data_IF_218667218549
#
_entry.id   IF_218667218549
#
_cell.length_a   1.000
_cell.length_b   1.000
_cell.length_c   1.000
_cell.angle_alpha   90.00
_cell.angle_beta   90.00
_cell.angle_gamma   90.00
#
_symmetry.space_group_name_H-M   'P 1'
#
loop_
_entity.id
_entity.type
_entity.pdbx_description
1 polymer ?
#
# COMPACT_ATOMS: atom_id res chain seq x y z
N UNK A 1 -16.74 18.56 -12.71
CA UNK A 1 -16.13 19.69 -12.73
C UNK A 1 -14.59 19.87 -12.88
N UNK A 2 -14.41 20.80 -13.06
CA UNK A 2 -12.88 21.07 -12.64
C UNK A 2 -12.67 21.43 -11.80
N UNK A 3 -11.94 20.81 -11.01
CA UNK A 3 -11.95 21.16 -9.22
C UNK A 3 -11.45 22.81 -9.33
N UNK A 4 -11.59 23.27 -8.88
CA UNK A 4 -11.35 24.70 -8.27
C UNK A 4 -9.85 24.72 -7.55
N UNK A 5 -9.84 26.12 -7.82
CA UNK A 5 -8.23 26.53 -7.02
C UNK A 5 -7.99 26.51 -5.65
N UNK A 6 -9.20 27.15 -4.93
CA UNK A 6 -9.65 27.34 -3.52
C UNK A 6 -9.57 25.70 -2.83
N UNK A 7 -9.94 24.48 -3.63
CA UNK A 7 -10.46 23.05 -2.97
C UNK A 7 -9.09 22.66 -3.34
N UNK A 8 -7.92 22.98 -4.76
CA UNK A 8 -7.01 22.84 -4.43
C UNK A 8 -5.98 23.17 -3.30
N UNK A 9 -5.61 24.03 -2.72
CA UNK A 9 -5.33 24.57 -2.16
C UNK A 9 -5.74 24.32 -0.85
N UNK A 10 -7.06 23.68 -0.42
CA UNK A 10 -7.79 23.24 0.74
C UNK A 10 -6.94 21.97 1.04
N UNK A 11 -6.89 21.11 -0.25
CA UNK A 11 -6.33 19.55 -0.08
C UNK A 11 -5.09 19.72 -0.03
N UNK A 12 -3.99 20.41 -0.34
CA UNK A 12 -2.52 21.01 0.14
C UNK A 12 -2.43 20.85 1.55
N UNK A 13 -2.86 21.91 2.19
CA UNK A 13 -3.21 22.32 3.12
C UNK A 13 -3.30 21.30 4.59
N UNK A 14 -4.28 20.14 3.75
CA UNK A 14 -5.02 18.94 4.74
C UNK A 14 -3.59 18.30 4.92
N UNK A 15 -3.07 17.65 3.64
CA UNK A 15 -1.98 16.58 3.21
C UNK A 15 -0.72 17.29 4.00
N UNK A 16 -0.44 18.69 4.14
CA UNK A 16 0.55 19.01 4.79
C UNK A 16 0.24 18.90 6.35
N UNK A 17 -1.10 19.34 7.35
CA UNK A 17 -1.41 19.06 8.39
C UNK A 17 -1.30 18.19 9.30
N UNK A 18 -2.09 16.81 7.84
CA UNK A 18 -2.43 16.06 8.45
C UNK A 18 -1.83 14.78 8.12
N UNK A 19 -1.22 14.84 6.95
CA UNK A 19 -0.77 13.25 5.95
C UNK A 19 0.69 13.41 6.36
N UNK A 20 1.59 14.78 6.28
CA UNK A 20 2.96 14.88 6.27
C UNK A 20 3.24 15.34 7.85
N UNK A 21 2.64 15.67 8.38
CA UNK A 21 2.60 16.41 10.05
C UNK A 21 3.32 14.89 10.64
N UNK A 22 4.48 15.58 10.93
CA UNK A 22 5.26 14.81 12.25
C UNK A 22 5.98 13.34 11.33
N UNK A 23 5.76 13.32 10.04
CA UNK A 23 6.06 12.54 8.94
C UNK A 23 7.04 12.49 8.03
N UNK A 24 6.74 13.80 7.80
CA UNK A 24 7.64 14.08 6.45
C UNK A 24 8.18 15.43 6.95
N UNK A 25 9.56 16.12 6.94
CA UNK A 25 9.28 17.56 7.65
C UNK A 25 9.67 17.97 6.28
N UNK A 26 9.74 17.45 5.20
CA UNK A 26 9.98 18.03 3.89
C UNK A 26 8.66 18.16 3.08
N UNK A 27 7.92 17.39 3.59
CA UNK A 27 6.05 17.37 2.05
C UNK A 27 5.52 18.49 3.14
N UNK A 28 5.49 18.46 4.30
CA UNK A 28 4.60 19.19 5.54
C UNK A 28 5.52 20.64 4.88
N UNK A 29 6.83 20.82 5.20
CA UNK A 29 6.70 21.93 4.40
C UNK A 29 6.54 22.30 3.19
N UNK A 30 6.35 21.56 2.16
CA UNK A 30 6.62 22.41 0.59
C UNK A 30 4.90 22.23 0.48
N UNK A 31 4.65 21.08 1.18
CA UNK A 31 2.98 21.33 0.61
C UNK A 31 1.77 22.72 1.39
N UNK A 32 2.62 23.21 2.65
CA UNK A 32 2.24 24.15 3.56
C UNK A 32 2.27 25.26 2.39
N UNK A 33 3.26 25.07 2.13
CA UNK A 33 3.53 26.64 0.93
C UNK A 33 3.15 26.39 -0.23
N UNK A 34 2.90 25.53 -0.89
CA UNK A 34 2.26 25.11 -2.13
C UNK A 34 0.40 25.35 -1.95
N UNK A 35 0.21 25.19 -0.84
CA UNK A 35 -1.03 25.74 -0.31
C UNK A 35 -1.58 27.38 -0.28
N UNK A 36 -0.53 27.92 -0.13
CA UNK A 36 -0.36 29.39 -0.22
C UNK A 36 0.01 29.79 -1.64
N UNK A 37 0.54 29.28 -2.71
CA UNK A 37 1.16 30.05 -4.14
C UNK A 37 0.01 29.33 -4.92
N UNK A 38 -0.62 30.38 -5.82
CA UNK A 38 -1.39 30.14 -6.82
C UNK A 38 -1.04 29.60 -7.57
N UNK A 39 0.35 29.95 -8.55
CA UNK A 39 0.86 29.36 -9.65
C UNK A 39 1.23 27.58 -9.38
N UNK A 40 1.86 27.37 -8.08
CA UNK A 40 2.06 25.88 -7.98
C UNK A 40 1.06 25.12 -7.67
N UNK A 41 -0.08 26.07 -6.89
CA UNK A 41 -1.51 25.25 -6.64
C UNK A 41 -2.64 24.43 -7.89
N UNK A 42 -2.03 25.84 -8.83
CA UNK A 42 -2.81 26.04 -10.08
C UNK A 42 -1.84 24.43 -11.28
N UNK A 43 -0.94 23.90 -11.07
CA UNK A 43 -0.73 22.94 -11.63
C UNK A 43 -1.38 21.81 -11.28
N UNK A 44 -2.09 21.40 -9.99
CA UNK A 44 -2.46 20.27 -9.85
C UNK A 44 -4.32 20.35 -10.65
N UNK A 45 -4.70 21.68 -10.87
CA UNK A 45 -5.51 21.36 -11.99
C UNK A 45 -6.17 20.74 -13.19
N UNK A 46 -4.70 20.12 -13.62
CA UNK A 46 -4.98 18.92 -14.68
C UNK A 46 -4.95 18.01 -14.59
N UNK A 47 -5.01 17.33 -12.80
CA UNK A 47 -5.31 16.17 -12.38
C UNK A 47 -6.63 15.35 -12.64
N UNK A 48 -6.63 14.44 -12.74
CA UNK A 48 -8.18 13.52 -13.49
C UNK A 48 -8.31 12.51 -12.12
N UNK A 49 -9.93 12.44 -12.52
CA UNK A 49 -10.23 11.71 -10.92
C UNK A 49 -10.38 11.98 -9.85
N UNK A 50 -9.69 13.39 -8.97
CA UNK A 50 -9.87 13.86 -8.21
C UNK A 50 -8.73 13.48 -7.63
N UNK A 51 -7.96 13.12 -7.97
CA UNK A 51 -6.21 13.08 -8.07
C UNK A 51 -5.44 14.34 -7.85
N UNK A 52 -6.09 15.51 -7.28
CA UNK A 52 -5.06 16.83 -7.26
C UNK A 52 -4.91 16.46 -5.61
N UNK A 53 -3.58 16.22 -4.93
CA UNK A 53 -3.74 16.27 -3.90
C UNK A 53 -2.01 16.42 -3.83
N UNK A 54 -1.68 16.55 -2.52
CA UNK A 54 -0.19 17.02 -2.15
C UNK A 54 0.38 15.47 -2.80
N UNK A 55 -0.15 14.33 -2.44
CA UNK A 55 0.89 13.39 -2.86
C UNK A 55 1.58 13.42 -4.39
N UNK A 56 0.31 13.63 -5.31
CA UNK A 56 0.63 14.02 -6.63
C UNK A 56 1.26 14.75 -7.32
N UNK A 57 1.43 16.12 -6.52
CA UNK A 57 2.38 16.78 -6.95
C UNK A 57 3.76 16.91 -6.64
N UNK A 58 3.81 16.11 -5.02
CA UNK A 58 5.22 15.89 -4.38
C UNK A 58 5.68 14.69 -5.31
N UNK A 59 5.19 13.57 -5.67
CA UNK A 59 5.46 12.95 -7.01
C UNK A 59 5.90 13.50 -7.80
N UNK A 60 5.20 14.18 -8.79
CA UNK A 60 5.60 14.85 -9.20
C UNK A 60 6.89 15.90 -9.61
N UNK A 61 7.07 16.22 -8.82
CA UNK A 61 8.65 17.31 -8.37
C UNK A 61 9.58 16.03 -7.61
N UNK A 62 9.06 15.00 -7.39
CA UNK A 62 10.55 14.00 -7.33
C UNK A 62 10.46 13.53 -8.44
N UNK A 63 9.89 12.86 -9.20
CA UNK A 63 10.29 12.03 -10.61
C UNK A 63 10.97 13.23 -11.46
N UNK A 64 10.31 14.75 -11.69
CA UNK A 64 10.82 15.43 -12.06
C UNK A 64 12.63 15.71 -11.62
N UNK A 65 12.85 15.79 -10.08
CA UNK A 65 14.23 15.59 -9.73
C UNK A 65 15.05 14.92 -9.65
N UNK A 66 14.56 13.17 -9.90
CA UNK A 66 14.99 11.85 -10.68
C UNK A 66 15.80 11.53 -11.63
N UNK A 67 14.58 13.23 -12.86
CA UNK A 67 15.06 12.79 -14.31
C UNK A 67 16.51 13.99 -14.32
N UNK A 68 16.25 14.82 -13.47
CA UNK A 68 17.38 16.06 -13.16
C UNK A 68 17.98 16.53 -12.30
N UNK A 69 18.95 15.27 -11.81
CA UNK A 69 19.04 15.59 -10.34
C UNK A 69 19.92 16.94 -10.07
N UNK A 70 20.83 17.12 -10.75
CA UNK A 70 22.25 18.12 -11.27
C UNK A 70 21.04 19.68 -10.97
N UNK A 71 20.90 19.86 -9.39
CA UNK A 71 19.97 20.74 -9.06
C UNK A 71 20.45 21.12 -7.77
N UNK A 72 20.31 22.67 -7.06
CA UNK A 72 20.57 22.73 -5.82
C UNK A 72 19.20 22.40 -5.03
N UNK A 73 17.84 21.94 -5.50
CA UNK A 73 16.91 21.69 -4.90
C UNK A 73 17.70 20.20 -4.38
N UNK A 74 18.13 19.25 -5.00
CA UNK A 74 18.52 17.74 -4.98
C UNK A 74 19.29 17.62 -3.18
N UNK A 75 19.47 18.47 -2.68
CA UNK A 75 20.29 18.88 -1.38
C UNK A 75 19.49 18.26 -0.18
N UNK A 76 17.49 19.01 -0.47
CA UNK A 76 16.72 18.49 0.05
C UNK A 76 15.93 17.23 -0.24
N UNK A 77 16.85 16.41 -0.95
CA UNK A 77 16.09 14.82 -1.24
C UNK A 77 16.79 14.30 -1.01
N UNK A 78 16.23 13.04 0.54
CA UNK A 78 17.43 11.99 0.48
C UNK A 78 17.23 11.17 -0.47
N UNK A 79 15.83 11.17 -1.05
CA UNK A 79 16.13 9.81 -1.99
C UNK A 79 17.27 9.33 -3.36
N UNK A 80 17.80 11.17 -3.74
CA UNK A 80 18.43 11.61 -4.38
C UNK A 80 19.74 11.69 -4.15
N UNK A 81 20.26 11.51 -2.79
CA UNK A 81 21.78 11.38 -2.14
C UNK A 81 21.36 13.13 -1.24
N UNK A 82 20.55 13.38 -1.10
CA UNK A 82 20.67 14.90 -0.37
C UNK A 82 20.12 14.51 1.23
N UNK A 83 20.90 15.56 1.95
CA UNK A 83 21.03 15.70 3.49
C UNK A 83 20.80 16.84 4.44
N UNK A 84 20.18 17.56 3.48
CA UNK A 84 19.96 19.35 4.13
C UNK A 84 18.42 18.84 5.01
N UNK A 85 18.06 19.27 5.83
CA UNK A 85 16.93 19.73 6.61
C UNK A 85 16.41 20.97 5.63
N UNK A 86 14.72 21.09 6.25
CA UNK A 86 13.97 22.02 5.31
C UNK A 86 14.96 23.48 6.53
N UNK A 87 14.64 24.59 5.74
CA UNK A 87 15.47 25.74 5.36
C UNK A 87 14.70 26.81 4.64
N UNK A 88 15.12 28.26 4.98
CA UNK A 88 14.73 29.09 4.47
C UNK A 88 14.83 29.07 2.66
N UNK A 89 15.53 28.44 1.61
CA UNK A 89 15.66 28.35 0.85
C UNK A 89 14.97 26.81 -0.12
N UNK A 90 14.72 25.79 0.62
CA UNK A 90 13.86 25.06 0.59
C UNK A 90 12.86 25.13 -0.23
N UNK A 91 12.20 26.71 -0.15
CA UNK A 91 10.24 27.00 -0.83
C UNK A 91 11.21 27.89 -2.33
N UNK A 92 12.01 28.51 -2.15
CA UNK A 92 12.00 29.18 -3.35
C UNK A 92 12.73 28.28 -4.35
N UNK A 93 13.32 27.11 -3.85
CA UNK A 93 14.48 26.31 -5.04
C UNK A 93 13.00 25.48 -5.26
N UNK A 94 12.26 25.43 -4.24
CA UNK A 94 11.24 24.11 -5.04
C UNK A 94 10.23 24.72 -6.08
N UNK A 95 9.71 25.90 -5.77
CA UNK A 95 8.58 26.70 -6.28
C UNK A 95 9.27 27.06 -7.40
N UNK A 96 10.76 27.57 -8.01
CA UNK A 96 11.52 28.15 -9.41
C UNK A 96 11.99 26.58 -10.05
N UNK A 97 12.11 25.60 -9.55
CA UNK A 97 12.42 23.91 -10.01
C UNK A 97 10.85 23.60 -10.70
N UNK A 98 10.08 23.41 -9.79
CA UNK A 98 8.32 23.55 -10.65
C UNK A 98 7.66 24.46 -11.71
N UNK A 99 8.00 25.30 -11.36
CA UNK A 99 7.38 26.58 -12.38
C UNK A 99 8.56 26.67 -13.85
N UNK A 100 9.75 25.88 -13.73
CA UNK A 100 10.76 26.18 -14.77
C UNK A 100 10.29 24.99 -15.56
N UNK A 101 9.42 24.29 -15.00
CA UNK A 101 9.45 22.96 -15.61
C UNK A 101 7.73 22.64 -15.75
N UNK A 102 7.13 24.14 -15.59
CA UNK A 102 5.59 23.47 -15.68
C UNK A 102 4.93 22.67 -16.49
N UNK A 103 5.38 22.78 -17.90
CA UNK A 103 4.34 21.97 -18.93
C UNK A 103 4.70 20.78 -18.85
N UNK A 104 6.19 19.93 -18.24
CA UNK A 104 6.29 18.74 -18.33
C UNK A 104 5.49 18.14 -16.44
N UNK A 105 5.36 19.27 -15.65
CA UNK A 105 4.96 18.73 -13.89
C UNK A 105 3.23 18.63 -14.95
N UNK A 106 2.39 19.52 -15.86
CA UNK A 106 0.99 19.20 -15.96
C UNK A 106 0.49 18.09 -17.00
N UNK A 107 2.23 17.01 -17.76
CA UNK A 107 1.72 16.04 -18.27
C UNK A 107 1.93 15.07 -17.32
N UNK A 108 2.53 15.33 -16.56
CA UNK A 108 2.67 14.11 -15.89
C UNK A 108 1.46 13.87 -14.33
N UNK A 109 1.20 14.96 -14.20
CA UNK A 109 0.04 15.56 -13.20
C UNK A 109 -1.60 15.12 -14.30
N UNK A 110 -1.52 15.52 -15.53
CA UNK A 110 -2.59 15.05 -16.24
C UNK A 110 -2.91 13.84 -17.05
N UNK A 111 -1.82 12.89 -16.33
CA UNK A 111 -1.47 11.19 -17.11
C UNK A 111 -1.24 10.34 -16.12
N UNK A 112 -1.05 10.73 -14.88
CA UNK A 112 -0.30 9.49 -13.38
C UNK A 112 -1.55 10.12 -12.53
N UNK A 113 -1.50 9.16 -11.82
CA UNK A 113 -1.85 9.12 -10.30
C UNK A 113 -0.90 8.73 -9.48
N UNK A 114 -1.33 8.95 -7.91
CA UNK A 114 -0.25 8.16 -7.20
C UNK A 114 -0.53 6.71 -6.55
N UNK A 115 0.22 6.05 -6.55
CA UNK A 115 0.36 4.95 -6.38
C UNK A 115 1.40 4.31 -5.24
N UNK A 116 0.90 3.66 -4.30
CA UNK A 116 1.66 3.23 -2.99
C UNK A 116 1.31 1.22 -2.89
N UNK A 117 2.92 0.64 -3.57
CA UNK A 117 2.85 -0.02 -3.37
C UNK A 117 3.73 -0.62 -2.08
N UNK A 118 3.26 -0.92 -0.83
CA UNK A 118 3.96 -0.62 0.19
C UNK A 118 4.76 -2.26 0.43
N UNK A 119 6.09 -2.80 0.33
CA UNK A 119 6.23 -3.91 0.86
C UNK A 119 6.30 -4.13 2.13
N UNK A 120 6.83 -3.13 3.08
CA UNK A 120 6.68 -3.52 4.85
C UNK A 120 5.05 -4.48 4.74
N UNK A 121 4.30 -3.69 4.20
CA UNK A 121 2.63 -4.28 4.49
C UNK A 121 2.55 -5.95 4.47
N UNK A 122 3.89 -6.30 3.72
CA UNK A 122 3.84 -8.25 3.13
C UNK A 122 4.24 -8.76 5.17
N UNK A 123 4.25 -8.17 5.78
CA UNK A 123 4.86 -8.42 7.32
C UNK A 123 3.94 -8.51 7.79
N UNK A 124 2.83 -7.54 7.97
CA UNK A 124 1.56 -7.59 8.69
C UNK A 124 0.54 -8.63 8.19
N UNK A 125 0.78 -9.31 6.60
CA UNK A 125 0.44 -9.78 6.08
C UNK A 125 0.46 -11.59 6.66
N UNK A 126 1.31 -11.31 6.39
CA UNK A 126 2.16 -12.94 6.24
C UNK A 126 1.65 -13.71 7.64
N UNK A 127 1.45 -13.16 8.90
CA UNK A 127 0.50 -14.01 9.76
C UNK A 127 -0.53 -14.67 9.83
N UNK A 128 -1.59 -13.74 9.23
CA UNK A 128 -2.79 -14.26 8.00
C UNK A 128 -2.34 -15.47 7.00
N UNK A 129 -2.13 -14.80 6.03
CA UNK A 129 -1.80 -15.57 4.77
C UNK A 129 -1.29 -17.04 5.54
N UNK A 130 -0.56 -17.28 6.12
CA UNK A 130 -0.33 -18.63 6.71
C UNK A 130 -0.98 -19.26 7.68
N UNK A 131 -1.53 -18.44 8.10
CA UNK A 131 -2.55 -19.02 8.89
C UNK A 131 -4.21 -19.76 7.98
N UNK A 132 -4.16 -18.77 7.10
CA UNK A 132 -5.06 -19.53 6.58
C UNK A 132 -5.08 -20.56 5.34
N UNK A 133 -3.36 -20.49 4.95
CA UNK A 133 -2.85 -21.77 4.14
C UNK A 133 -2.68 -22.75 4.91
N UNK A 134 -2.50 -22.83 6.43
CA UNK A 134 -2.47 -24.16 7.63
C UNK A 134 -4.35 -24.51 7.53
N UNK A 135 -4.84 -23.91 7.31
CA UNK A 135 -6.17 -24.22 7.33
C UNK A 135 -6.79 -24.60 6.35
N UNK A 136 -6.30 -24.42 4.99
CA UNK A 136 -6.54 -24.42 3.38
C UNK A 136 -5.61 -26.51 3.46
N UNK A 137 -4.82 -26.61 4.65
CA UNK A 137 -3.82 -27.77 4.17
C UNK A 137 -2.99 -27.81 3.87
N UNK A 138 -1.91 -26.53 3.69
CA UNK A 138 -0.80 -25.93 3.13
C UNK A 138 -0.35 -25.42 2.28
N UNK A 139 -1.23 -25.89 0.88
CA UNK A 139 -0.57 -25.05 -0.19
C UNK A 139 -1.79 -24.07 -1.20
N UNK A 140 -1.83 -23.10 -1.43
CA UNK A 140 -2.54 -22.04 -1.75
C UNK A 140 -2.27 -21.61 -2.90
N UNK A 141 -3.46 -20.95 -3.59
CA UNK A 141 -3.57 -19.62 -4.76
C UNK A 141 -3.65 -18.47 -4.05
N UNK A 142 -3.09 -17.50 -4.65
CA UNK A 142 -2.69 -16.34 -4.31
C UNK A 142 -3.38 -15.42 -5.21
N UNK A 143 -4.60 -14.69 -4.92
CA UNK A 143 -5.01 -13.28 -5.87
C UNK A 143 -4.55 -12.21 -4.88
N UNK A 144 -3.97 -10.74 -4.75
CA UNK A 144 -4.01 -10.05 -4.80
C UNK A 144 -4.94 -9.06 -5.52
N UNK A 145 -5.84 -8.68 -4.81
CA UNK A 145 -7.26 -7.32 -5.37
C UNK A 145 -6.49 -5.97 -5.03
N UNK A 146 -6.00 -4.82 -6.17
CA UNK A 146 -5.29 -3.31 -5.61
C UNK A 146 -3.58 -3.81 -5.71
N UNK A 147 -3.36 -4.87 -6.36
CA UNK A 147 -1.83 -4.82 -5.91
C UNK A 147 -1.12 -4.16 -6.87
N UNK A 148 -0.99 -2.95 -7.06
CA UNK A 148 -0.50 -2.18 -8.15
C UNK A 148 0.90 -2.86 -8.99
N UNK A 149 2.17 -3.02 -8.13
CA UNK A 149 2.87 -3.82 -8.90
C UNK A 149 3.04 -4.94 -8.81
N UNK A 150 2.16 -5.48 -7.85
CA UNK A 150 2.51 -7.07 -7.07
C UNK A 150 3.32 -7.29 -6.15
N UNK A 151 3.58 -6.62 -5.49
CA UNK A 151 4.80 -6.11 -4.89
C UNK A 151 4.60 -7.41 -3.49
N UNK A 152 3.46 -7.15 -2.87
CA UNK A 152 2.80 -8.02 -2.32
C UNK A 152 2.53 -9.71 -2.39
N UNK A 153 2.20 -9.90 -3.75
CA UNK A 153 2.43 -11.44 -4.15
C UNK A 153 4.18 -12.08 -4.10
N UNK A 154 4.74 -11.66 -3.73
CA UNK A 154 6.38 -11.81 -3.39
C UNK A 154 6.34 -12.24 -1.31
N UNK A 155 5.24 -11.99 -0.58
CA UNK A 155 5.17 -12.35 0.90
C UNK A 155 5.71 -13.96 1.05
N UNK A 156 6.08 -14.99 0.08
CA UNK A 156 6.88 -16.57 0.26
C UNK A 156 8.04 -16.10 0.50
N UNK A 157 8.33 -15.42 -0.14
CA UNK A 157 10.19 -14.99 -0.62
C UNK A 157 10.43 -13.97 0.30
N UNK A 158 9.92 -13.55 1.35
CA UNK A 158 10.87 -12.45 2.05
C UNK A 158 11.01 -12.89 3.66
N UNK A 159 11.96 -12.03 4.26
CA UNK A 159 12.53 -13.11 5.33
C UNK A 159 11.54 -12.01 6.42
N UNK A 160 11.49 -12.61 7.24
CA UNK A 160 10.51 -11.21 8.14
C UNK A 160 10.95 -11.47 9.67
N UNK A 161 11.29 -10.28 10.55
CA UNK A 161 11.37 -10.46 11.85
C UNK A 161 10.30 -9.53 12.71
N UNK A 162 9.82 -9.98 13.91
CA UNK A 162 8.73 -9.78 14.33
C UNK A 162 9.78 -9.01 15.96
N UNK A 163 9.84 -8.03 16.16
CA UNK A 163 10.30 -7.49 17.27
C UNK A 163 9.25 -7.68 18.18
N UNK A 164 9.19 -8.59 19.43
CA UNK A 164 8.07 -8.33 20.50
C UNK A 164 8.53 -7.47 21.63
N UNK A 165 7.34 -7.78 22.42
CA UNK A 165 7.43 -7.22 24.01
C UNK A 165 8.78 -8.04 24.85
N UNK A 166 9.01 -7.41 25.54
CA UNK A 166 10.25 -8.03 26.49
C UNK A 166 12.07 -8.21 25.44
N UNK A 167 12.14 -7.86 24.57
CA UNK A 167 12.71 -7.75 23.79
C UNK A 167 13.27 -9.08 22.85
N UNK A 168 12.22 -10.27 23.00
CA UNK A 168 12.21 -11.31 22.08
C UNK A 168 12.09 -10.88 20.56
N UNK A 169 12.85 -11.75 19.89
CA UNK A 169 12.78 -11.83 18.46
C UNK A 169 12.05 -13.01 17.52
N UNK A 170 10.65 -13.49 16.89
CA UNK A 170 10.41 -14.23 15.86
C UNK A 170 10.91 -14.02 14.75
N UNK A 171 11.04 -15.37 14.29
CA UNK A 171 11.79 -15.12 12.46
C UNK A 171 10.72 -16.03 11.69
N UNK A 172 10.56 -15.69 10.42
CA UNK A 172 9.64 -16.44 9.66
C UNK A 172 9.91 -15.66 8.24
N UNK A 173 9.58 -16.66 7.19
CA UNK A 173 10.13 -16.40 6.22
C UNK A 173 11.30 -17.43 5.21
N UNK A 174 11.64 -17.43 4.13
CA UNK A 174 13.13 -17.83 3.98
C UNK A 174 14.27 -16.96 4.52
N UNK A 175 14.93 -17.27 5.17
CA UNK A 175 16.42 -17.44 5.82
C UNK A 175 17.30 -16.68 4.61
N UNK A 176 17.34 -16.91 3.98
CA UNK A 176 18.46 -16.21 2.80
C UNK A 176 17.55 -15.46 1.31
N UNK A 177 17.61 -14.54 1.36
CA UNK A 177 16.56 -13.64 0.69
C UNK A 177 17.23 -12.01 0.70
N UNK A 178 16.87 -11.27 -0.44
CA UNK A 178 17.35 -10.09 -0.20
C UNK A 178 16.40 -8.91 0.06
N UNK A 179 15.06 -9.62 0.49
CA UNK A 179 14.02 -8.65 1.16
C UNK A 179 13.81 -9.31 2.13
N UNK A 180 14.41 -8.40 3.09
CA UNK A 180 14.22 -8.54 4.88
C UNK A 180 13.50 -7.39 5.56
N UNK A 181 12.49 -7.74 6.06
CA UNK A 181 11.01 -6.85 6.42
C UNK A 181 11.35 -7.25 8.28
N UNK A 182 10.87 -6.06 9.08
CA UNK A 182 10.79 -5.94 10.29
C UNK A 182 9.66 -4.83 10.83
N UNK A 183 9.07 -5.49 11.79
CA UNK A 183 7.53 -5.29 12.01
C UNK A 183 8.14 -5.55 14.10
N UNK A 184 7.37 -4.37 14.56
CA UNK A 184 7.28 -4.30 15.64
C UNK A 184 5.74 -5.23 16.23
N UNK A 185 5.55 -6.25 17.18
CA UNK A 185 4.72 -6.85 17.21
C UNK A 185 4.20 -6.67 18.88
N UNK A 186 3.08 -6.07 18.95
CA UNK A 186 2.63 -6.12 20.20
C UNK A 186 1.61 -7.43 21.10
N UNK A 187 1.23 -7.25 22.26
CA UNK A 187 0.42 -8.21 22.56
C UNK A 187 -0.74 -7.37 22.94
N UNK A 188 -2.33 -7.73 22.59
CA UNK A 188 -3.07 -6.78 23.33
C UNK A 188 -3.68 -7.79 24.11
N UNK A 189 -4.36 -7.42 25.53
CA UNK A 189 -4.63 -8.21 26.97
C UNK A 189 -5.39 -9.27 26.76
N UNK A 190 -4.92 -10.67 26.90
CA UNK A 190 -5.01 -11.66 26.66
C UNK A 190 -5.19 -12.09 24.96
N UNK A 191 -3.83 -11.68 24.92
CA UNK A 191 -3.81 -12.47 23.13
C UNK A 191 -2.57 -13.54 23.38
N UNK A 192 -2.49 -14.42 22.64
CA UNK A 192 -1.62 -15.12 22.17
C UNK A 192 -0.29 -15.11 21.28
N UNK A 193 0.64 -15.19 20.89
CA UNK A 193 1.77 -14.63 20.19
C UNK A 193 1.59 -15.73 18.97
N UNK A 194 1.14 -14.92 17.82
CA UNK A 194 0.87 -15.58 16.40
C UNK A 194 2.11 -16.67 16.42
N UNK A 195 1.42 -17.60 15.43
CA UNK A 195 2.38 -18.53 14.54
C UNK A 195 2.93 -18.59 13.71
N UNK A 196 3.85 -17.83 13.24
CA UNK A 196 4.61 -17.53 12.01
C UNK A 196 5.78 -18.60 11.51
N UNK A 197 5.25 -19.12 10.74
CA UNK A 197 6.22 -20.50 10.25
C UNK A 197 7.32 -19.80 9.24
N UNK A 198 8.26 -20.95 9.14
CA UNK A 198 9.46 -20.47 8.01
C UNK A 198 8.98 -20.73 6.87
N UNK A 199 7.76 -20.91 6.16
CA UNK A 199 7.41 -21.59 4.82
C UNK A 199 6.18 -21.23 4.35
N UNK A 200 5.80 -20.88 3.78
CA UNK A 200 4.29 -20.50 2.77
C UNK A 200 4.56 -21.34 1.50
N UNK A 201 3.68 -22.19 0.75
CA UNK A 201 3.93 -22.45 -0.37
C UNK A 201 2.85 -22.24 -1.47
N UNK A 202 2.73 -20.62 -2.24
CA UNK A 202 1.99 -20.40 -3.06
C UNK A 202 2.39 -21.10 -4.37
N UNK A 203 1.68 -21.54 -4.78
CA UNK A 203 1.45 -22.82 -6.45
C UNK A 203 1.19 -21.62 -7.42
N UNK A 204 0.40 -20.98 -7.76
CA UNK A 204 0.26 -19.78 -8.46
C UNK A 204 -0.41 -18.81 -7.73
N UNK A 205 0.14 -17.45 -8.48
CA UNK A 205 -0.33 -15.83 -7.93
C UNK A 205 -0.25 -15.17 -8.81
N UNK A 206 -1.42 -14.26 -9.20
CA UNK A 206 -2.17 -13.33 -9.81
C UNK A 206 -2.55 -11.93 -9.00
N UNK A 207 -2.02 -10.99 -9.84
CA UNK A 207 -2.70 -9.76 -9.01
C UNK A 207 -3.71 -8.85 -9.72
N UNK A 208 -4.85 -8.40 -9.32
CA UNK A 208 -5.57 -7.76 -10.06
C UNK A 208 -5.88 -6.18 -9.71
N UNK A 209 -5.30 -5.47 -10.88
CA UNK A 209 -5.17 -3.96 -10.35
C UNK A 209 -5.83 -3.27 -11.76
N UNK A 210 -6.39 -1.92 -11.72
CA UNK A 210 -7.40 -0.77 -12.50
C UNK A 210 -6.33 -0.32 -13.28
N UNK A 211 -4.82 -0.43 -12.82
CA UNK A 211 -3.67 0.01 -13.81
C UNK A 211 -2.58 -0.78 -13.33
N UNK A 212 -1.84 -1.72 -13.26
CA UNK A 212 -0.96 -2.59 -12.81
C UNK A 212 0.46 -1.88 -13.31
N UNK A 213 1.31 -1.93 -12.57
CA UNK A 213 2.81 -0.99 -13.07
C UNK A 213 3.18 -2.10 -13.59
N UNK A 214 4.04 -2.09 -14.62
CA UNK A 214 4.91 -2.90 -15.01
C UNK A 214 6.69 -2.54 -14.63
N UNK A 215 6.85 -3.39 -13.33
CA UNK A 215 8.39 -3.25 -13.15
C UNK A 215 9.49 -3.77 -13.96
N UNK A 216 9.18 -4.08 -15.10
CA UNK A 216 10.15 -4.03 -16.17
C UNK A 216 10.77 -2.63 -16.56
N UNK A 217 9.12 -1.90 -16.93
CA UNK A 217 9.43 -0.33 -17.24
C UNK A 217 10.18 0.36 -16.56
N UNK A 218 11.37 1.12 -16.96
CA UNK A 218 12.03 1.66 -16.35
C UNK A 218 11.46 3.15 -15.64
N UNK A 219 10.19 3.53 -16.59
CA UNK A 219 9.56 5.00 -16.46
C UNK A 219 8.62 4.88 -15.50
N UNK A 220 7.74 3.05 -15.36
CA UNK A 220 7.00 2.75 -14.35
C UNK A 220 7.56 2.82 -13.26
N UNK A 221 8.34 1.81 -13.22
CA UNK A 221 9.64 1.83 -11.55
C UNK A 221 9.73 3.50 -11.25
N UNK A 222 10.47 4.31 -11.90
CA UNK A 222 10.63 5.52 -11.49
C UNK A 222 9.35 6.15 -11.07
N UNK A 223 8.40 5.97 -11.90
CA UNK A 223 7.05 6.48 -11.00
C UNK A 223 6.75 6.37 -9.82
N UNK A 224 6.62 4.37 -9.42
CA UNK A 224 6.31 4.04 -8.46
C UNK A 224 6.98 4.61 -7.20
N UNK A 225 8.77 4.57 -7.69
CA UNK A 225 9.53 5.39 -6.42
C UNK A 225 9.42 6.88 -6.20
N UNK A 226 8.99 7.41 -7.00
CA UNK A 226 8.43 8.66 -6.66
C UNK A 226 7.34 9.19 -5.85
N UNK A 227 6.47 8.28 -6.12
CA UNK A 227 5.48 7.96 -5.61
C UNK A 227 5.63 7.88 -3.69
N UNK A 228 6.74 7.01 -3.37
CA UNK A 228 7.45 7.28 -2.31
C UNK A 228 8.13 8.38 -1.88
N UNK A 229 7.95 8.99 -0.74
CA UNK A 229 7.85 10.08 -0.16
C UNK A 229 9.88 10.22 -0.49
N UNK A 230 10.23 11.39 -0.86
CA UNK A 230 11.66 11.46 -0.52
C UNK A 230 12.44 11.43 0.51
N UNK A 231 11.82 11.43 1.39
CA UNK A 231 12.47 11.61 2.83
C UNK A 231 12.49 10.38 3.40
N UNK A 232 12.07 9.48 2.63
CA UNK A 232 11.99 8.03 3.10
C UNK A 232 12.40 7.09 2.29
N UNK A 233 14.52 7.55 2.08
CA UNK A 233 14.64 6.25 1.54
C UNK A 233 14.73 4.70 2.16
N UNK A 234 14.78 4.87 2.97
CA UNK A 234 14.67 2.98 3.14
C UNK A 234 13.39 2.43 2.73
N UNK A 235 12.09 3.14 2.39
CA UNK A 235 11.11 2.77 1.58
C UNK A 235 11.41 2.49 0.41
N UNK A 236 12.14 3.21 -0.06
CA UNK A 236 12.29 3.44 -1.41
C UNK A 236 13.50 1.84 -1.95
N UNK A 237 14.62 2.08 -1.18
CA UNK A 237 15.59 0.93 -0.95
C UNK A 237 14.74 -0.31 -1.05
N UNK A 238 13.59 -0.65 -0.47
CA UNK A 238 12.54 -1.75 0.07
C UNK A 238 12.35 -2.16 -1.35
N UNK A 239 11.96 -1.34 -1.60
CA UNK A 239 10.71 -0.96 -3.12
C UNK A 239 11.58 -1.71 -4.59
N UNK A 240 12.48 -1.02 -4.34
CA UNK A 240 13.74 -1.02 -5.74
C UNK A 240 14.29 -2.93 -5.51
N UNK A 241 14.54 -2.66 -3.88
CA UNK A 241 14.87 -5.12 -3.54
C UNK A 241 13.94 -5.81 -4.11
N UNK A 242 12.59 -5.51 -3.62
CA UNK A 242 11.65 -6.19 -3.90
C UNK A 242 11.37 -6.17 -5.76
N UNK A 243 11.22 -5.10 -6.16
CA UNK A 243 11.17 -5.07 -7.80
C UNK A 243 12.10 -6.08 -8.74
N UNK A 244 13.61 -5.65 -7.87
CA UNK A 244 14.70 -7.04 -8.50
C UNK A 244 14.61 -8.59 -7.98
N UNK A 245 13.74 -8.74 -6.98
CA UNK A 245 13.66 -9.90 -6.58
C UNK A 245 12.47 -10.58 -7.64
N UNK A 246 11.61 -9.64 -8.00
CA UNK A 246 9.98 -9.94 -8.55
C UNK A 246 10.95 -10.16 -9.93
N UNK A 247 11.49 -9.54 -10.61
CA UNK A 247 11.48 -9.52 -11.74
C UNK A 247 12.45 -11.20 -12.41
N UNK A 248 12.78 -11.87 -11.10
CA UNK A 248 12.75 -13.59 -11.69
C UNK A 248 12.37 -14.70 -11.79
N UNK A 249 10.76 -13.66 -11.21
CA UNK A 249 9.73 -14.77 -11.30
C UNK A 249 8.68 -13.87 -11.12
N UNK A 250 7.87 -13.38 -12.37
CA UNK A 250 7.01 -12.15 -12.43
C UNK A 250 5.77 -12.69 -11.85
N UNK A 251 4.69 -12.18 -10.96
CA UNK A 251 3.14 -12.50 -11.20
C UNK A 251 2.57 -12.64 -12.50
N UNK A 252 1.77 -12.95 -12.84
CA UNK A 252 0.42 -12.64 -13.42
C UNK A 252 -0.23 -11.53 -13.28
N UNK A 253 -0.44 -10.29 -13.71
CA UNK A 253 -0.88 -9.09 -13.52
C UNK A 253 -1.63 -8.57 -14.46
N UNK A 254 -3.43 -8.96 -14.19
CA UNK A 254 -4.49 -8.46 -14.63
C UNK A 254 -4.62 -7.25 -14.79
N UNK A 255 -5.22 -6.11 -15.51
CA UNK A 255 -5.92 -5.28 -15.49
C UNK A 255 -7.37 -5.18 -15.42
N UNK A 256 -7.98 -4.62 -14.83
CA UNK A 256 -9.47 -4.92 -14.47
C UNK A 256 -10.21 -4.36 -12.89
N UNK A 257 -11.29 -3.92 -13.04
CA UNK A 257 -11.98 -3.47 -12.08
C UNK A 257 -11.80 -4.37 -11.16
N UNK A 258 -11.60 -4.69 -9.31
CA UNK A 258 -11.66 -4.70 -7.96
C UNK A 258 -12.67 -6.05 -7.88
N UNK A 259 -13.96 -5.48 -8.44
CA UNK A 259 -15.38 -6.40 -8.68
C UNK A 259 -15.52 -7.06 -9.63
N UNK A 260 -15.89 -6.26 -10.95
CA UNK A 260 -16.14 -6.80 -12.10
C UNK A 260 -15.27 -7.46 -12.92
N UNK A 261 -14.24 -7.73 -12.06
CA UNK A 261 -13.32 -8.83 -12.74
C UNK A 261 -12.26 -9.68 -11.63
N UNK A 262 -13.07 -9.76 -10.44
CA UNK A 262 -12.53 -10.25 -9.30
C UNK A 262 -13.01 -12.11 -9.55
N UNK A 263 -14.19 -12.37 -10.59
CA UNK A 263 -14.16 -13.45 -10.70
C UNK A 263 -13.27 -14.40 -11.82
N UNK A 264 -13.29 -13.77 -13.20
CA UNK A 264 -12.78 -13.79 -14.37
C UNK A 264 -11.32 -13.69 -13.59
N UNK A 265 -10.32 -13.23 -12.80
CA UNK A 265 -9.10 -13.30 -12.12
C UNK A 265 -8.94 -14.51 -11.78
N UNK A 266 -10.11 -14.68 -10.64
CA UNK A 266 -10.02 -15.72 -9.58
C UNK A 266 -9.79 -17.04 -10.82
N UNK A 267 -10.56 -16.99 -11.83
CA UNK A 267 -10.25 -18.45 -12.54
C UNK A 267 -9.12 -18.32 -13.54
N UNK A 268 -8.17 -17.58 -13.11
CA UNK A 268 -7.03 -18.07 -13.86
C UNK A 268 -5.91 -18.40 -12.86
N UNK A 269 -6.49 -18.81 -11.64
CA UNK A 269 -5.76 -19.25 -10.78
C UNK A 269 -6.28 -20.98 -10.82
N UNK A 270 -5.28 -21.92 -10.60
CA UNK A 270 -5.86 -23.62 -10.66
C UNK A 270 -7.08 -23.59 -9.86
N UNK A 271 -8.02 -24.50 -10.19
CA UNK A 271 -9.48 -24.61 -9.63
C UNK A 271 -9.71 -25.52 -8.33
N UNK A 272 -8.57 -26.23 -8.51
CA UNK A 272 -8.44 -27.39 -7.63
C UNK A 272 -7.64 -27.09 -5.97
N UNK A 273 -6.53 -25.47 -6.02
CA UNK A 273 -6.33 -25.35 -5.22
C UNK A 273 -6.89 -24.69 -4.26
N UNK A 274 -6.64 -24.62 -3.01
CA UNK A 274 -7.49 -23.10 -2.19
C UNK A 274 -7.13 -22.00 -2.45
N UNK A 275 -8.08 -20.82 -2.99
CA UNK A 275 -7.53 -19.40 -3.32
C UNK A 275 -7.47 -19.13 -1.74
N UNK A 276 -6.42 -18.48 -1.68
CA UNK A 276 -6.42 -16.88 -0.53
C UNK A 276 -6.70 -15.71 -1.44
N UNK A 277 -7.92 -14.24 -1.12
CA UNK A 277 -7.82 -13.55 -1.80
C UNK A 277 -7.01 -12.50 -1.09
N UNK A 278 -6.57 -11.77 -1.45
CA UNK A 278 -5.91 -10.64 -0.29
C UNK A 278 -5.68 -9.18 -0.89
N UNK A 279 -6.21 -8.30 0.18
CA UNK A 279 -6.68 -7.18 0.00
C UNK A 279 -5.78 -6.07 1.05
N UNK A 280 -4.83 -4.66 0.33
CA UNK A 280 -4.22 -4.13 1.46
C UNK A 280 -4.65 -2.76 1.28
N UNK A 281 -5.44 -2.28 2.04
CA UNK A 281 -5.81 -0.33 1.56
C UNK A 281 -6.82 -0.50 0.16
N UNK A 282 -6.98 -1.54 -0.39
CA UNK A 282 -8.06 -1.16 -1.68
C UNK A 282 -8.94 -0.37 -1.04
N UNK A 283 -9.34 -1.30 -0.33
CA UNK A 283 -11.16 -1.03 -0.23
C UNK A 283 -11.75 0.17 0.17
N UNK A 284 -10.89 1.12 0.96
CA UNK A 284 -10.77 2.72 0.85
C UNK A 284 -11.47 3.64 -0.33
N UNK A 285 -10.62 2.76 -1.47
CA UNK A 285 -11.14 3.57 -3.03
C UNK A 285 -12.53 3.44 -3.71
N UNK A 286 -13.22 1.56 -3.29
CA UNK A 286 -14.43 1.16 -3.84
C UNK A 286 -15.80 2.32 -3.35
N UNK A 287 -15.57 2.90 -2.29
CA UNK A 287 -16.62 3.57 -1.90
C UNK A 287 -18.07 2.48 -2.05
N UNK A 288 -19.39 2.99 -2.43
CA UNK A 288 -20.00 2.10 -2.50
C UNK A 288 -20.19 0.92 -3.20
N UNK A 289 -19.08 0.43 -4.24
CA UNK A 289 -19.19 -0.92 -4.61
C UNK A 289 -18.54 -1.61 -3.20
N UNK A 290 -17.73 -1.46 -2.33
CA UNK A 290 -17.52 -2.37 -1.60
C UNK A 290 -18.63 -3.60 -0.78
N UNK A 291 -20.18 -3.06 -1.15
CA UNK A 291 -20.84 -4.35 -0.82
C UNK A 291 -21.08 -5.12 -1.97
N UNK A 292 -20.70 -4.84 -3.07
CA UNK A 292 -20.71 -6.11 -3.98
C UNK A 292 -19.12 -6.46 -4.57
N UNK A 293 -17.95 -5.94 -3.71
CA UNK A 293 -16.88 -6.92 -3.70
C UNK A 293 -17.16 -7.97 -2.52
N UNK A 294 -17.84 -7.83 -1.78
CA UNK A 294 -18.15 -8.73 -0.35
C UNK A 294 -19.12 -10.17 -1.12
N UNK A 295 -20.11 -9.03 -1.76
CA UNK A 295 -21.03 -10.37 -2.88
C UNK A 295 -20.31 -11.06 -3.50
N UNK A 296 -19.38 -10.56 -4.33
CA UNK A 296 -18.26 -11.42 -5.17
C UNK A 296 -17.25 -12.46 -4.66
N UNK A 297 -16.95 -12.26 -3.14
CA UNK A 297 -16.11 -13.47 -2.95
C UNK A 297 -16.73 -14.32 -2.05
N UNK A 298 -18.15 -14.03 -1.53
CA UNK A 298 -19.22 -14.57 -1.01
C UNK A 298 -19.60 -15.88 -2.25
N UNK A 299 -20.10 -15.53 -3.44
CA UNK A 299 -20.05 -16.19 -4.55
C UNK A 299 -19.02 -17.13 -4.96
N UNK A 300 -17.62 -16.58 -5.21
CA UNK A 300 -16.69 -17.23 -5.20
C UNK A 300 -16.21 -18.20 -4.05
N UNK A 301 -16.33 -17.97 -2.86
CA UNK A 301 -16.69 -19.24 -1.68
C UNK A 301 -17.49 -20.24 -1.70
N UNK A 302 -18.45 -19.86 -2.79
CA UNK A 302 -19.44 -21.09 -2.90
C UNK A 302 -18.92 -22.33 -3.99
N UNK A 303 -17.94 -21.83 -4.99
CA UNK A 303 -17.35 -22.43 -5.83
C UNK A 303 -16.09 -23.07 -5.49
N UNK A 304 -15.25 -22.98 -4.34
CA UNK A 304 -14.46 -23.44 -3.99
C UNK A 304 -13.77 -22.63 -2.65
N UNK A 305 -13.08 -23.32 -2.34
CA UNK A 305 -12.24 -22.74 -0.99
C UNK A 305 -11.35 -21.78 -0.47
N UNK A 306 -12.44 -20.77 -0.31
CA UNK A 306 -11.47 -19.76 -0.06
C UNK A 306 -11.77 -19.16 1.23
N UNK A 307 -10.19 -18.23 1.34
CA UNK A 307 -9.91 -17.21 2.72
C UNK A 307 -9.77 -15.64 1.64
N UNK A 308 -10.33 -14.68 2.97
CA UNK A 308 -10.09 -13.60 2.46
C UNK A 308 -8.99 -12.99 3.49
N UNK A 309 -8.10 -12.29 3.25
CA UNK A 309 -7.08 -11.96 3.97
C UNK A 309 -7.64 -10.50 3.76
N UNK A 310 -7.07 -9.53 4.97
CA UNK A 310 -7.91 -8.04 4.72
C UNK A 310 -6.63 -6.98 5.58
N UNK A 311 -6.08 -6.62 4.79
CA UNK A 311 -5.53 -5.11 5.92
C UNK A 311 -6.22 -3.69 5.47
N UNK A 312 -6.70 -3.53 5.90
CA UNK A 312 -8.04 -2.67 5.59
C UNK A 312 -8.48 -1.35 6.77
N UNK A 313 -9.00 -0.69 6.73
CA UNK A 313 -9.75 0.02 7.97
C UNK A 313 -11.13 -0.76 8.46
N UNK A 314 -11.54 -0.78 9.64
CA UNK A 314 -12.72 -1.47 10.28
C UNK A 314 -13.92 -1.60 9.54
N UNK A 315 -13.94 0.01 9.32
CA UNK A 315 -15.27 0.55 8.48
C UNK A 315 -15.26 0.08 6.58
N UNK A 316 -14.09 -0.06 6.05
CA UNK A 316 -14.25 -0.11 4.77
C UNK A 316 -14.21 -1.77 4.76
N UNK A 317 -13.69 -3.01 5.20
CA UNK A 317 -13.67 -3.75 5.85
C UNK A 317 -14.52 -5.08 6.28
N UNK A 318 -14.35 -4.83 7.32
CA UNK A 318 -14.91 -6.25 8.63
C UNK A 318 -16.19 -5.32 9.07
N UNK A 319 -16.49 -4.13 9.24
CA UNK A 319 -17.75 -3.86 9.84
C UNK A 319 -18.98 -4.00 9.34
N UNK A 320 -19.10 -4.67 8.22
CA UNK A 320 -20.38 -5.39 7.24
C UNK A 320 -20.97 -6.37 7.96
N UNK A 321 -19.47 -7.23 8.35
CA UNK A 321 -19.48 -8.65 8.38
C UNK A 321 -20.28 -8.95 10.03
N UNK A 322 -19.19 -8.03 11.05
CA UNK A 322 -19.31 -8.14 12.64
C UNK A 322 -19.54 -6.45 13.34
N UNK A 323 -20.77 -6.18 12.76
CA UNK A 323 -20.68 -4.96 13.02
C UNK A 323 -21.02 -4.36 14.51
N UNK A 324 -20.48 -3.19 15.11
CA UNK A 324 -20.24 -2.79 16.55
C UNK A 324 -19.22 -2.96 16.85
N UNK A 325 -18.09 -3.02 16.82
CA UNK A 325 -16.87 -3.86 17.28
C UNK A 325 -15.98 -2.47 17.36
N UNK A 326 -16.73 -1.44 18.58
CA UNK A 326 -15.97 -0.40 18.81
C UNK A 326 -14.34 -0.49 19.01
N UNK A 327 -13.61 -1.40 19.44
CA UNK A 327 -12.30 -1.88 19.79
C UNK A 327 -11.70 -2.12 18.62
N UNK A 328 -12.49 -2.36 17.01
CA UNK A 328 -11.90 -2.34 16.10
C UNK A 328 -11.21 -1.18 15.22
N UNK A 329 -12.59 0.09 15.36
CA UNK A 329 -12.26 1.13 14.95
C UNK A 329 -11.92 2.15 15.44
N UNK A 330 -11.78 2.17 16.57
CA UNK A 330 -10.32 2.86 17.11
C UNK A 330 -8.77 2.11 17.25
N UNK A 331 -7.68 2.71 17.81
CA UNK A 331 -7.87 4.52 16.83
C UNK A 331 -8.69 4.50 14.81
N UNK A 332 -8.86 5.70 14.68
CA UNK A 332 -9.27 5.89 13.35
C UNK A 332 -7.54 5.73 12.05
N UNK A 333 -6.95 5.76 12.92
CA UNK A 333 -5.49 5.88 11.83
C UNK A 333 -5.16 4.69 11.70
N UNK A 334 -5.39 3.81 12.28
CA UNK A 334 -5.12 2.03 12.39
C UNK A 334 -5.87 1.35 11.07
N UNK A 335 -5.21 0.23 10.38
CA UNK A 335 -6.05 -0.92 9.79
C UNK A 335 -6.24 -1.92 10.67
N UNK A 336 -6.76 -2.79 10.25
CA UNK A 336 -7.15 -4.29 10.90
C UNK A 336 -6.89 -5.31 10.07
N UNK A 337 -5.98 -6.33 10.54
CA UNK A 337 -5.75 -7.47 10.06
C UNK A 337 -6.70 -8.25 10.40
N UNK A 338 -7.74 -8.80 9.14
CA UNK A 338 -9.21 -9.44 9.23
C UNK A 338 -8.23 -11.07 8.27
N UNK A 339 -9.14 -12.36 8.78
CA UNK A 339 -8.95 -13.23 8.04
C UNK A 339 -10.51 -14.04 8.23
N UNK A 340 -11.12 -14.32 7.01
CA UNK A 340 -12.58 -13.91 7.12
C UNK A 340 -12.67 -15.56 5.84
N UNK A 341 -13.31 -16.52 6.62
CA UNK A 341 -13.56 -17.38 5.78
C UNK A 341 -15.43 -18.19 5.43
N UNK A 342 -15.76 -18.51 4.15
CA UNK A 342 -17.02 -18.67 3.98
C UNK A 342 -17.07 -20.38 4.59
N UNK A 343 -18.29 -20.77 5.29
CA UNK A 343 -18.58 -21.89 5.63
C UNK A 343 -20.51 -22.61 5.18
N UNK A 344 -20.75 -22.97 4.51
CA UNK A 344 -21.81 -22.82 3.83
C UNK A 344 -22.89 -21.45 3.33
N UNK A 345 -21.87 -20.46 3.33
CA UNK A 345 -22.40 -19.42 2.83
C UNK A 345 -22.71 -18.10 3.88
N UNK A 346 -22.17 -18.54 5.51
CA UNK A 346 -21.80 -17.93 6.36
C UNK A 346 -20.62 -17.65 6.41
N UNK A 347 -20.23 -16.45 6.85
CA UNK A 347 -18.75 -16.04 7.18
C UNK A 347 -18.48 -16.35 8.44
N UNK A 348 -17.13 -16.75 8.77
CA UNK A 348 -16.30 -16.59 9.80
C UNK A 348 -15.27 -15.74 9.88
N UNK A 349 -15.44 -14.95 10.67
CA UNK A 349 -14.52 -13.79 10.83
C UNK A 349 -13.69 -13.73 11.94
N UNK A 350 -12.49 -13.03 12.14
CA UNK A 350 -11.94 -13.12 13.05
C UNK A 350 -10.54 -11.79 12.40
N UNK A 351 -10.50 -10.95 13.60
CA UNK A 351 -9.77 -9.53 13.57
C UNK A 351 -8.62 -10.09 14.04
N UNK A 352 -7.72 -10.83 13.53
CA UNK A 352 -6.41 -10.76 14.04
C UNK A 352 -5.44 -9.81 14.87
N UNK A 353 -5.25 -8.76 14.65
CA UNK A 353 -4.52 -7.67 14.42
C UNK A 353 -4.57 -6.18 14.40
N UNK A 354 -4.65 -5.27 15.23
CA UNK A 354 -4.53 -3.84 14.39
C UNK A 354 -3.17 -3.50 13.47
N UNK A 355 -3.07 -2.59 12.96
CA UNK A 355 -1.72 -2.36 11.84
C UNK A 355 -1.01 -0.84 12.12
N UNK A 356 -0.54 -0.74 11.77
CA UNK A 356 0.46 0.67 11.76
C UNK A 356 0.04 0.63 9.44
N UNK A 357 -0.13 1.79 9.35
CA UNK A 357 -0.14 1.76 7.88
C UNK A 357 0.71 1.36 7.17
N UNK A 358 1.97 1.31 7.27
CA UNK A 358 3.29 1.00 6.72
C UNK A 358 3.83 -0.14 7.11
N UNK A 359 3.02 -1.12 7.75
CA UNK A 359 3.78 -2.24 8.06
C UNK A 359 4.89 -2.11 9.62
N UNK A 360 5.03 -1.11 9.94
CA UNK A 360 6.11 -0.99 10.65
C UNK A 360 5.69 -2.08 12.02
N UNK A 361 4.61 -1.93 12.78
CA UNK A 361 3.47 -2.21 14.07
C UNK A 361 2.39 -3.13 13.61
N UNK A 362 2.33 -3.96 14.10
CA UNK A 362 1.33 -4.44 14.57
C UNK A 362 1.09 -4.80 15.99
N UNK A 363 -0.29 -4.83 16.73
CA UNK A 363 -1.19 -5.07 17.83
C UNK A 363 -1.70 -6.58 18.14
N UNK A 364 -1.01 -7.24 17.71
CA UNK A 364 -1.96 -8.88 17.93
C UNK A 364 -3.04 -8.84 18.76
N UNK A 365 -4.28 -9.37 18.61
CA UNK A 365 -5.75 -9.25 18.85
C UNK A 365 -5.90 -10.70 19.70
N UNK A 366 -6.63 -11.13 20.85
CA UNK A 366 -7.37 -12.19 21.36
C UNK A 366 -8.83 -12.38 20.19
N UNK A 367 -8.21 -13.47 19.83
CA UNK A 367 -8.81 -14.57 18.43
C UNK A 367 -9.79 -15.37 19.31
#
# INVERSE_FOLDING_TARGET
MPIGLDEIKSRLRKFATVEAAGVSPLYEHLAAKAAEDDDVAGLLADARGGEARGTLLMATAHRLIQADPIHPLSRYYPSVGGFDGVDTETWPLFRSFLLERADKARAIIASRYTQTNEVRRAALLYPAVTAAAKEAGGKIALLEVGCSAGLLLGLDKYAYRYQCDGGEQLTAGPAKTAVGLHCALDLALGAVTPKVPKKLTITARAGLDRAPVDLADEDELAWLEACVWADQPDRIRLLRTAAAAQGKQRPELITGDAVDDLASSAATLPADAPLVVLTSHVLAYLGERRADFLEELRNLAADRPLWWVSEEFYGAALEPLVPGRADLAEPADQAVLGLVRWDGGVPDVRALARTAPHGQRMTWLPV
#
